data_IF_571146081108
#
_entry.id   IF_571146081108
#
_cell.length_a   1.000
_cell.length_b   1.000
_cell.length_c   1.000
_cell.angle_alpha   90.00
_cell.angle_beta   90.00
_cell.angle_gamma   90.00
#
_symmetry.space_group_name_H-M   'P 1'
#
loop_
_entity.id
_entity.type
_entity.pdbx_description
1 polymer ?
#
# COMPACT_ATOMS: atom_id res chain seq x y z
N UNK A 1 -62.45 -66.21 -23.23
CA UNK A 1 -60.93 -65.73 -23.59
C UNK A 1 -60.41 -64.62 -24.08
N UNK A 2 -60.07 -63.52 -23.63
CA UNK A 2 -59.13 -62.97 -24.49
C UNK A 2 -58.14 -62.69 -25.03
N UNK A 3 -57.40 -62.72 -25.79
CA UNK A 3 -56.28 -62.51 -26.58
C UNK A 3 -55.39 -61.69 -25.69
N UNK A 4 -54.16 -62.03 -25.56
CA UNK A 4 -52.89 -60.70 -24.88
C UNK A 4 -52.62 -59.43 -25.56
N UNK A 5 -52.64 -58.52 -24.67
CA UNK A 5 -52.65 -57.19 -24.76
C UNK A 5 -50.88 -56.96 -25.15
N UNK A 6 -50.55 -56.44 -26.57
CA UNK A 6 -49.67 -55.88 -27.00
C UNK A 6 -48.68 -54.98 -26.63
N UNK A 7 -47.84 -54.83 -25.65
CA UNK A 7 -46.85 -53.66 -24.86
C UNK A 7 -46.64 -53.13 -25.65
N UNK A 8 -46.88 -51.56 -26.10
CA UNK A 8 -45.87 -50.72 -26.71
C UNK A 8 -44.75 -49.85 -25.46
N UNK A 9 -43.88 -49.47 -26.32
CA UNK A 9 -42.15 -49.37 -25.26
C UNK A 9 -43.15 -47.77 -25.49
N UNK A 10 -42.91 -47.20 -24.18
CA UNK A 10 -42.77 -45.65 -23.74
C UNK A 10 -41.20 -45.43 -24.49
N UNK A 11 -41.55 -44.03 -25.08
CA UNK A 11 -40.53 -43.59 -25.26
C UNK A 11 -40.12 -42.78 -24.13
N UNK A 12 -38.97 -43.10 -23.60
CA UNK A 12 -38.47 -41.66 -22.33
C UNK A 12 -37.94 -40.70 -23.01
N UNK A 13 -38.58 -39.58 -23.09
CA UNK A 13 -38.64 -38.22 -23.36
C UNK A 13 -37.04 -37.60 -22.32
N UNK A 14 -35.71 -38.04 -23.09
CA UNK A 14 -34.68 -37.61 -22.11
C UNK A 14 -34.96 -35.70 -21.90
N UNK A 15 -35.40 -35.62 -20.59
CA UNK A 15 -35.17 -33.98 -20.25
C UNK A 15 -34.06 -33.26 -20.54
N UNK A 16 -33.90 -32.89 -21.65
CA UNK A 16 -31.96 -32.14 -21.72
C UNK A 16 -31.87 -31.12 -20.45
N UNK A 17 -31.18 -31.60 -19.88
CA UNK A 17 -30.44 -31.02 -18.76
C UNK A 17 -29.82 -30.03 -19.26
N UNK A 18 -30.92 -28.32 -19.32
CA UNK A 18 -29.86 -27.09 -20.00
C UNK A 18 -29.17 -26.62 -18.60
N UNK A 19 -28.05 -26.91 -19.26
CA UNK A 19 -27.07 -26.67 -18.29
C UNK A 19 -26.89 -24.73 -18.38
N UNK A 20 -27.11 -24.28 -17.20
CA UNK A 20 -27.30 -23.00 -17.03
C UNK A 20 -25.89 -22.47 -16.80
N UNK A 21 -25.07 -22.53 -18.19
CA UNK A 21 -23.79 -22.18 -18.24
C UNK A 21 -24.09 -20.44 -17.26
N UNK A 22 -23.57 -20.39 -15.83
CA UNK A 22 -23.41 -19.09 -15.40
C UNK A 22 -22.16 -18.69 -15.88
N UNK A 23 -22.28 -17.72 -17.39
CA UNK A 23 -21.52 -16.58 -17.98
C UNK A 23 -21.11 -16.05 -16.35
N UNK A 24 -19.71 -16.02 -15.96
CA UNK A 24 -19.44 -15.01 -14.94
C UNK A 24 -19.74 -13.66 -15.73
N UNK A 25 -21.03 -12.90 -14.73
CA UNK A 25 -20.75 -12.07 -15.10
C UNK A 25 -19.54 -10.75 -15.15
N UNK A 26 -18.75 -10.56 -15.99
CA UNK A 26 -17.91 -9.66 -16.07
C UNK A 26 -17.96 -8.80 -15.25
N UNK A 27 -17.19 -9.04 -14.06
CA UNK A 27 -16.74 -8.10 -12.82
C UNK A 27 -16.91 -6.62 -13.49
N UNK A 28 -17.20 -5.99 -12.96
CA UNK A 28 -17.18 -4.21 -12.81
C UNK A 28 -16.18 -3.77 -13.03
N UNK A 29 -15.54 -3.23 -13.86
CA UNK A 29 -14.50 -2.18 -13.56
C UNK A 29 -14.21 -1.35 -12.37
N UNK A 30 -13.14 -1.39 -11.84
CA UNK A 30 -13.24 -0.61 -10.74
C UNK A 30 -12.83 0.95 -10.55
N UNK A 31 -13.37 2.04 -10.26
CA UNK A 31 -13.11 3.58 -10.06
C UNK A 31 -12.40 3.19 -8.75
N UNK A 32 -10.84 4.36 -8.81
CA UNK A 32 -10.29 4.11 -7.83
C UNK A 32 -10.05 5.71 -7.22
N UNK A 33 -9.89 5.81 -5.79
CA UNK A 33 -9.52 7.06 -5.33
C UNK A 33 -7.98 6.44 -4.79
N UNK A 34 -7.30 7.49 -5.06
CA UNK A 34 -5.74 6.82 -5.29
C UNK A 34 -5.03 7.91 -3.68
N UNK A 35 -5.19 7.81 -2.39
CA UNK A 35 -4.83 9.13 -1.65
C UNK A 35 -3.00 8.33 -1.27
N UNK A 36 -2.10 9.76 -1.71
CA UNK A 36 -0.75 9.39 -1.56
C UNK A 36 0.25 10.67 -1.36
N UNK A 37 1.04 10.46 -1.08
CA UNK A 37 1.86 11.68 -0.86
C UNK A 37 3.57 11.60 -0.95
N UNK A 38 3.91 10.24 -0.31
CA UNK A 38 5.34 10.78 -0.78
C UNK A 38 5.65 9.30 -2.19
N UNK A 39 7.50 9.08 -1.93
CA UNK A 39 8.03 8.34 -2.83
C UNK A 39 7.51 7.33 -3.04
N UNK A 40 7.24 6.29 -1.68
CA UNK A 40 7.12 4.94 -1.87
C UNK A 40 4.95 5.06 -2.20
N UNK A 41 4.63 6.08 -2.55
CA UNK A 41 3.20 6.15 -2.58
C UNK A 41 2.91 6.24 -4.75
N UNK A 42 4.29 6.65 -5.12
CA UNK A 42 4.87 7.28 -6.76
C UNK A 42 4.76 5.56 -7.04
N UNK A 43 5.57 4.81 -6.61
CA UNK A 43 5.25 3.40 -7.44
C UNK A 43 4.05 2.66 -7.26
N UNK A 44 3.10 2.89 -6.43
CA UNK A 44 1.87 2.35 -6.53
C UNK A 44 0.93 2.96 -7.38
N UNK A 45 1.33 3.92 -7.51
CA UNK A 45 0.87 4.86 -8.44
C UNK A 45 0.77 4.60 -9.55
N UNK A 46 2.14 4.44 -9.98
CA UNK A 46 2.39 4.11 -11.31
C UNK A 46 2.03 3.02 -11.71
N UNK A 47 1.95 1.75 -11.02
CA UNK A 47 1.54 0.42 -11.07
C UNK A 47 0.08 0.68 -11.18
N UNK A 48 -0.37 1.35 -11.00
CA UNK A 48 -1.97 1.33 -11.08
C UNK A 48 -2.32 2.05 -12.29
N UNK A 49 -1.68 3.03 -12.25
CA UNK A 49 -1.85 3.44 -14.02
C UNK A 49 -1.70 2.93 -15.06
N UNK A 50 -0.21 2.31 -14.89
CA UNK A 50 -0.17 1.16 -16.26
C UNK A 50 -1.21 0.33 -16.14
N UNK A 51 -1.75 -0.62 -15.03
CA UNK A 51 -2.75 -1.42 -15.55
C UNK A 51 -4.15 -0.56 -15.71
N UNK A 52 -4.20 0.44 -15.39
CA UNK A 52 -5.58 0.83 -15.98
C UNK A 52 -5.65 1.76 -17.34
N UNK A 53 -4.10 1.62 -18.08
CA UNK A 53 -3.98 2.41 -19.54
C UNK A 53 -3.94 0.79 -20.02
N UNK A 54 -3.56 -0.60 -19.71
CA UNK A 54 -3.61 -1.43 -20.07
C UNK A 54 -4.73 -2.74 -19.62
N UNK A 55 -5.66 -2.47 -19.11
CA UNK A 55 -6.84 -3.22 -18.62
C UNK A 55 -7.96 -2.26 -18.37
N UNK A 56 -8.05 -1.64 -18.86
CA UNK A 56 -9.80 -0.56 -18.77
C UNK A 56 -10.99 -1.46 -18.10
N UNK A 57 -11.33 -2.92 -18.24
CA UNK A 57 -12.00 -3.79 -17.70
C UNK A 57 -11.56 -3.95 -16.12
N UNK A 58 -10.24 -4.52 -16.04
CA UNK A 58 -10.19 -4.19 -14.43
C UNK A 58 -10.66 -2.61 -13.49
N UNK A 59 -9.70 -1.54 -14.22
CA UNK A 59 -9.78 -0.33 -13.72
C UNK A 59 -10.07 0.81 -14.40
N UNK A 60 -11.26 0.95 -14.32
CA UNK A 60 -11.83 2.09 -15.12
C UNK A 60 -11.56 3.39 -15.34
N UNK A 61 -11.94 3.74 -13.74
CA UNK A 61 -10.99 5.47 -13.65
C UNK A 61 -10.13 5.45 -12.28
N UNK A 62 -9.05 6.45 -12.26
CA UNK A 62 -8.16 6.80 -11.17
C UNK A 62 -7.90 7.93 -11.34
N UNK A 63 -8.58 8.32 -10.05
CA UNK A 63 -7.92 9.96 -9.08
C UNK A 63 -6.95 9.86 -8.14
N UNK A 64 -6.15 10.67 -7.92
CA UNK A 64 -5.43 10.87 -7.20
C UNK A 64 -5.81 12.16 -5.99
N UNK A 65 -6.10 11.74 -4.64
CA UNK A 65 -6.14 12.74 -3.36
C UNK A 65 -4.51 13.03 -2.53
N UNK A 66 -4.02 14.17 -2.53
CA UNK A 66 -2.73 14.47 -2.05
C UNK A 66 -3.10 15.74 -1.29
N UNK A 67 -1.88 15.71 -0.35
CA UNK A 67 -2.15 17.01 0.75
C UNK A 67 -1.82 18.19 -0.28
N UNK A 68 -1.59 19.22 0.23
CA UNK A 68 -0.84 20.33 -0.08
C UNK A 68 0.50 20.71 0.27
N UNK A 69 1.42 21.07 -0.44
CA UNK A 69 2.49 21.18 -0.33
C UNK A 69 3.14 22.02 1.19
N UNK A 70 4.35 21.61 1.74
CA UNK A 70 4.48 22.42 3.05
C UNK A 70 5.77 23.46 2.87
N UNK A 71 4.99 24.75 3.91
CA UNK A 71 6.11 25.63 3.77
C UNK A 71 7.37 25.46 4.24
N UNK A 72 8.62 25.46 3.58
CA UNK A 72 9.95 25.22 4.09
C UNK A 72 10.72 26.55 3.69
N UNK A 73 11.99 25.88 4.34
CA UNK A 73 13.03 26.81 3.64
C UNK A 73 13.44 28.40 4.91
N UNK A 74 14.45 29.54 5.32
CA UNK A 74 14.33 30.42 5.94
C UNK A 74 13.53 31.12 6.14
N UNK A 75 12.67 31.46 6.77
CA UNK A 75 10.74 32.42 6.86
C UNK A 75 10.52 31.68 5.83
N UNK A 76 10.29 30.08 5.60
CA UNK A 76 8.96 29.80 5.64
C UNK A 76 8.38 30.03 4.00
N UNK A 77 9.17 30.55 3.20
CA UNK A 77 8.79 31.36 1.59
C UNK A 77 8.67 30.46 0.94
N UNK A 78 9.30 29.03 0.93
CA UNK A 78 9.06 28.04 0.01
C UNK A 78 8.21 26.86 0.06
N UNK A 79 7.42 26.55 -1.33
CA UNK A 79 6.44 25.57 -0.64
C UNK A 79 7.18 24.02 -1.41
N UNK A 80 7.54 23.59 -0.67
CA UNK A 80 7.88 22.22 -1.19
C UNK A 80 7.03 21.45 -1.42
N UNK A 81 6.43 21.17 -3.25
CA UNK A 81 5.22 20.39 -3.48
C UNK A 81 5.37 18.84 -2.77
N UNK A 82 4.36 17.41 -2.92
CA UNK A 82 4.16 16.64 -2.43
C UNK A 82 4.68 15.88 -3.78
N UNK A 83 5.57 14.98 -3.61
CA UNK A 83 6.09 13.96 -4.81
C UNK A 83 5.00 13.56 -5.81
N UNK A 84 4.19 12.54 -5.01
CA UNK A 84 2.92 12.01 -5.66
C UNK A 84 1.90 13.17 -6.71
N UNK A 85 2.10 14.33 -6.52
CA UNK A 85 1.07 15.48 -7.21
C UNK A 85 1.78 15.63 -8.36
N UNK A 86 3.25 15.66 -8.88
CA UNK A 86 4.06 15.71 -9.71
C UNK A 86 3.55 14.74 -10.54
N UNK A 87 3.71 13.41 -9.89
CA UNK A 87 3.88 12.33 -10.11
C UNK A 87 2.45 12.05 -11.01
N UNK A 88 1.31 12.55 -10.60
CA UNK A 88 -0.18 12.25 -10.90
C UNK A 88 -0.35 13.40 -12.08
N UNK A 89 0.65 14.70 -12.51
CA UNK A 89 0.21 15.67 -13.37
C UNK A 89 1.11 15.13 -14.51
N UNK A 90 2.02 14.38 -14.48
CA UNK A 90 3.12 13.63 -15.26
C UNK A 90 2.14 12.53 -15.96
N UNK A 91 1.65 12.01 -15.34
CA UNK A 91 0.72 11.05 -15.96
C UNK A 91 -0.75 11.16 -16.61
N UNK A 92 -1.10 12.89 -16.29
CA UNK A 92 -2.67 13.41 -16.72
C UNK A 92 -3.53 12.62 -15.84
N UNK A 93 -3.45 12.25 -14.31
CA UNK A 93 -4.13 11.82 -13.60
C UNK A 93 -5.00 12.97 -12.90
N UNK A 94 -6.43 12.79 -13.15
CA UNK A 94 -7.05 14.01 -12.25
C UNK A 94 -6.81 14.14 -10.68
N UNK A 95 -6.31 15.39 -10.26
CA UNK A 95 -6.04 15.59 -8.87
C UNK A 95 -7.21 16.14 -8.15
N UNK A 96 -7.30 16.27 -6.27
CA UNK A 96 -7.92 16.83 -5.76
C UNK A 96 -6.92 16.59 -4.24
N UNK A 97 -6.65 18.53 -4.26
CA UNK A 97 -5.83 18.85 -3.33
C UNK A 97 -6.74 18.70 -1.85
N UNK A 98 -6.23 18.37 -0.93
CA UNK A 98 -6.95 18.04 0.74
C UNK A 98 -5.90 18.36 1.94
N UNK A 99 -6.05 19.11 2.42
CA UNK A 99 -5.50 18.77 3.81
C UNK A 99 -5.47 18.02 5.28
N UNK A 100 -7.28 17.91 5.29
CA UNK A 100 -7.65 17.10 5.97
C UNK A 100 -9.27 16.33 4.88
N UNK A 101 -10.36 15.45 5.39
CA UNK A 101 -10.73 14.65 5.10
C UNK A 101 -12.27 15.54 5.28
N UNK A 102 -11.72 16.14 6.62
CA UNK A 102 -13.34 17.08 7.28
C UNK A 102 -13.95 18.20 6.41
N UNK A 103 -15.06 17.98 5.91
CA UNK A 103 -15.66 18.62 5.00
C UNK A 103 -15.39 18.64 3.72
N UNK A 104 -14.84 17.53 3.55
CA UNK A 104 -14.48 16.91 1.71
C UNK A 104 -14.90 16.01 1.61
N UNK A 105 -15.37 16.10 0.16
CA UNK A 105 -16.07 15.10 -0.50
C UNK A 105 -15.65 14.75 -1.45
N UNK A 106 -15.22 13.71 -2.08
CA UNK A 106 -14.90 13.01 -3.24
C UNK A 106 -16.08 13.59 -4.57
N UNK A 107 -15.25 14.20 -5.40
CA UNK A 107 -16.44 14.78 -6.27
C UNK A 107 -16.61 13.72 -7.54
N UNK A 108 -16.78 12.46 -7.58
CA UNK A 108 -16.55 11.33 -8.43
C UNK A 108 -17.00 10.30 -7.42
N UNK A 109 -17.97 9.84 -8.32
CA UNK A 109 -18.35 8.02 -7.38
C UNK A 109 -16.87 7.19 -7.59
N UNK A 110 -16.80 6.27 -6.53
CA UNK A 110 -15.32 5.31 -6.45
C UNK A 110 -16.19 4.05 -5.63
N UNK A 111 -15.16 3.30 -6.19
CA UNK A 111 -15.76 1.83 -5.64
C UNK A 111 -14.66 1.32 -4.85
N UNK A 112 -13.27 1.81 -4.93
CA UNK A 112 -12.64 1.43 -4.13
C UNK A 112 -11.39 2.22 -3.61
N UNK A 113 -11.52 2.69 -2.16
CA UNK A 113 -10.29 3.62 -1.75
C UNK A 113 -8.94 3.02 -2.22
N UNK A 114 -7.83 3.34 -2.31
CA UNK A 114 -6.34 3.11 -2.11
C UNK A 114 -5.42 4.01 -1.55
N UNK A 115 -5.36 3.75 -0.36
CA UNK A 115 -4.02 4.64 0.71
C UNK A 115 -2.27 4.36 0.59
N UNK A 116 -1.50 4.93 -0.12
CA UNK A 116 -0.07 4.21 0.29
C UNK A 116 0.24 5.43 0.70
N UNK A 117 1.09 5.95 1.98
CA UNK A 117 1.50 6.83 2.94
C UNK A 117 0.97 8.07 2.75
N UNK A 118 -0.51 7.79 2.77
CA UNK A 118 -1.00 9.33 3.09
C UNK A 118 -0.76 10.41 4.10
N UNK A 119 -0.69 9.50 5.50
CA UNK A 119 -0.41 10.25 6.61
C UNK A 119 -1.98 10.61 6.96
N UNK A 120 -3.08 10.39 6.47
CA UNK A 120 -4.39 10.78 7.34
C UNK A 120 -5.02 9.50 7.31
N UNK A 121 -5.88 9.31 8.12
CA UNK A 121 -6.90 8.40 8.40
C UNK A 121 -7.93 8.05 7.26
N UNK A 122 -8.24 7.31 6.69
CA UNK A 122 -9.56 7.85 5.40
C UNK A 122 -11.12 7.29 6.37
N UNK A 123 -11.76 8.20 7.03
CA UNK A 123 -12.65 8.45 7.75
C UNK A 123 -13.83 7.65 7.19
N UNK A 124 -14.33 6.79 8.35
CA UNK A 124 -15.86 5.49 7.84
C UNK A 124 -16.65 6.32 6.65
N UNK A 125 -16.96 7.91 6.50
CA UNK A 125 -18.46 8.47 5.69
C UNK A 125 -17.28 8.36 4.34
N UNK A 126 -16.47 8.27 4.20
CA UNK A 126 -15.62 8.31 2.72
C UNK A 126 -15.55 6.42 2.88
N UNK A 127 -15.03 5.78 3.21
CA UNK A 127 -14.97 3.95 3.17
C UNK A 127 -16.35 3.56 2.78
N UNK A 128 -17.56 4.06 3.63
CA UNK A 128 -18.71 3.14 3.13
C UNK A 128 -19.40 3.96 2.01
N UNK A 129 -18.68 5.32 1.22
CA UNK A 129 -19.23 5.21 0.03
C UNK A 129 -19.08 4.09 -1.19
N UNK A 130 -17.28 3.83 -1.01
CA UNK A 130 -16.87 2.84 -1.86
C UNK A 130 -17.20 1.25 -1.48
N UNK A 131 -17.94 1.18 -2.70
CA UNK A 131 -18.23 -0.18 -2.46
C UNK A 131 -17.85 -1.09 -2.02
N UNK A 132 -16.18 -1.37 -1.87
CA UNK A 132 -15.83 -2.15 -1.55
C UNK A 132 -14.62 -1.95 -0.35
N UNK A 133 -15.04 -0.58 -0.27
CA UNK A 133 -13.61 0.19 1.32
C UNK A 133 -12.83 0.81 0.62
N UNK A 134 -11.80 0.43 1.19
CA UNK A 134 -9.89 0.54 0.59
C UNK A 134 -9.13 -0.06 0.79
N UNK A 135 -7.78 -0.29 -0.01
CA UNK A 135 -6.84 -1.10 0.58
C UNK A 135 -5.36 -0.40 1.27
N UNK A 136 -4.85 -0.39 1.94
CA UNK A 136 -2.77 0.23 1.95
C UNK A 136 -2.40 -0.63 1.98
N UNK A 137 -1.35 -0.21 0.79
CA UNK A 137 0.10 -0.99 0.23
C UNK A 137 1.13 -0.46 2.14
N UNK A 138 1.48 -1.27 2.74
CA UNK A 138 2.21 -0.90 3.88
C UNK A 138 3.95 -1.57 3.98
N UNK A 139 4.57 -1.04 3.77
CA UNK A 139 6.51 -1.84 3.53
C UNK A 139 6.77 -2.52 5.00
N UNK A 140 6.05 -2.98 5.70
CA UNK A 140 6.48 -4.30 6.46
C UNK A 140 5.12 -5.49 6.49
N UNK A 141 6.15 -6.71 6.94
CA UNK A 141 5.30 -7.44 7.27
C UNK A 141 4.43 -7.56 8.68
N UNK A 142 3.21 -6.67 8.39
CA UNK A 142 2.06 -6.49 9.04
C UNK A 142 1.30 -8.28 10.14
N UNK A 143 1.74 -8.22 10.85
CA UNK A 143 1.48 -7.23 11.95
C UNK A 143 2.84 -6.36 12.42
N UNK A 144 4.28 -6.88 12.40
CA UNK A 144 5.06 -6.13 12.54
C UNK A 144 5.72 -5.41 11.91
N UNK A 145 6.29 -4.12 12.34
CA UNK A 145 6.49 -2.63 11.89
C UNK A 145 4.97 -1.76 11.60
N UNK A 146 4.21 -2.38 12.51
CA UNK A 146 3.11 -1.35 12.03
C UNK A 146 3.04 0.21 12.82
N UNK A 147 2.57 1.00 12.46
CA UNK A 147 2.87 2.20 12.01
C UNK A 147 3.13 3.45 11.20
N UNK A 148 3.57 4.44 11.37
CA UNK A 148 4.04 5.69 9.87
C UNK A 148 5.97 5.59 9.34
N UNK A 149 6.31 4.64 10.07
CA UNK A 149 7.66 4.91 9.65
C UNK A 149 8.35 3.62 9.50
N UNK A 150 7.81 2.55 8.66
CA UNK A 150 8.38 1.01 9.22
C UNK A 150 10.06 0.96 8.14
N UNK A 151 9.96 1.56 7.20
CA UNK A 151 11.38 1.54 6.03
C UNK A 151 12.77 2.24 7.14
N UNK A 152 12.12 2.89 7.97
CA UNK A 152 13.45 3.57 8.72
C UNK A 152 13.74 2.91 10.17
N UNK A 153 12.52 1.72 10.68
CA UNK A 153 12.31 1.26 11.87
C UNK A 153 13.13 0.08 11.63
N UNK A 154 12.89 -0.42 10.20
CA UNK A 154 13.82 -1.93 9.96
C UNK A 154 15.57 -1.21 9.50
N UNK A 155 15.76 -0.58 9.00
CA UNK A 155 16.84 -0.22 8.87
C UNK A 155 18.02 0.16 10.34
N UNK A 156 17.29 0.95 11.09
CA UNK A 156 17.17 1.61 12.30
C UNK A 156 17.73 0.24 13.40
N UNK A 157 16.96 -0.99 13.45
CA UNK A 157 17.14 -2.42 13.79
C UNK A 157 17.97 -3.03 13.20
N UNK A 158 19.05 -2.65 12.49
CA UNK A 158 19.59 -3.65 11.73
C UNK A 158 18.97 -4.87 10.97
N UNK A 159 17.62 -5.07 10.60
CA UNK A 159 17.15 -5.95 10.16
C UNK A 159 17.73 -6.43 8.63
N UNK A 160 17.55 -7.73 8.56
CA UNK A 160 18.35 -8.24 7.38
C UNK A 160 17.50 -8.23 6.39
N UNK A 161 15.84 -8.77 6.39
CA UNK A 161 14.62 -8.19 5.44
C UNK A 161 13.90 -8.09 6.24
N UNK A 162 13.05 -7.60 5.29
CA UNK A 162 11.32 -6.60 5.52
C UNK A 162 10.64 -7.68 4.43
N UNK A 163 9.27 -6.32 4.47
CA UNK A 163 8.38 -7.34 3.68
C UNK A 163 7.76 -6.07 3.18
N UNK A 164 6.40 -6.54 2.63
CA UNK A 164 5.43 -5.61 2.15
C UNK A 164 4.07 -6.45 2.71
N UNK A 165 2.81 -5.27 2.96
CA UNK A 165 1.93 -6.32 3.19
C UNK A 165 0.86 -5.21 2.38
N UNK A 166 -0.16 -5.89 1.32
CA UNK A 166 -1.44 -5.21 1.16
C UNK A 166 -2.73 -5.61 2.22
N UNK A 167 -3.12 -5.02 2.63
CA UNK A 167 -4.46 -4.96 3.41
C UNK A 167 -5.52 -4.06 3.44
N UNK A 168 -6.47 -4.47 3.72
CA UNK A 168 -7.74 -3.75 3.70
C UNK A 168 -7.85 -2.26 4.73
N UNK A 169 -8.04 -1.42 4.43
CA UNK A 169 -8.29 -0.11 5.25
C UNK A 169 -8.78 -0.27 6.98
N UNK A 170 -8.69 -0.01 7.88
CA UNK A 170 -9.61 -0.15 8.78
C UNK A 170 -10.17 1.20 9.03
N UNK A 171 -11.59 1.01 9.49
CA UNK A 171 -12.17 2.71 9.38
C UNK A 171 -12.00 4.15 10.92
N UNK A 172 -10.61 3.16 12.06
CA UNK A 172 -10.24 3.89 13.12
C UNK A 172 -9.02 3.85 13.64
N UNK A 173 -8.49 2.43 12.54
CA UNK A 173 -6.92 2.48 13.00
C UNK A 173 -5.98 2.45 12.20
N UNK A 174 -4.81 2.45 12.10
CA UNK A 174 -3.77 2.21 10.89
C UNK A 174 -3.62 0.99 10.94
N UNK A 175 -3.05 0.41 10.31
CA UNK A 175 -2.40 -1.35 9.87
C UNK A 175 -3.12 -1.81 10.90
N UNK A 176 -4.44 -1.93 10.84
CA UNK A 176 -5.32 -3.11 11.65
C UNK A 176 -6.16 -3.46 10.76
N UNK A 177 -5.90 -3.48 9.16
CA UNK A 177 -6.73 -3.81 8.43
C UNK A 177 -6.51 -5.43 8.13
N UNK A 178 -7.24 -6.40 7.28
CA UNK A 178 -7.24 -7.75 6.85
C UNK A 178 -6.11 -7.86 5.98
N UNK A 179 -5.21 -8.51 6.33
CA UNK A 179 -3.97 -8.74 5.40
C UNK A 179 -4.28 -9.66 4.25
N UNK A 180 -4.63 -9.06 3.19
CA UNK A 180 -4.91 -10.10 1.60
C UNK A 180 -4.03 -10.66 0.96
N UNK A 181 -2.82 -9.94 1.03
CA UNK A 181 -1.30 -10.46 0.47
C UNK A 181 0.02 -10.02 1.33
N UNK A 182 0.73 -10.59 1.24
CA UNK A 182 2.26 -10.18 1.99
C UNK A 182 3.15 -11.02 0.99
N UNK A 183 4.50 -10.49 1.24
CA UNK A 183 5.72 -10.96 0.82
C UNK A 183 5.46 -12.23 2.52
N UNK A 184 6.01 -13.13 0.94
CA UNK A 184 6.32 -14.78 1.94
C UNK A 184 7.96 -15.06 3.08
N UNK A 185 7.73 -15.43 4.21
CA UNK A 185 8.68 -15.36 5.16
C UNK A 185 10.35 -15.93 4.25
N UNK A 186 10.94 -15.46 4.55
CA UNK A 186 11.40 -14.16 5.62
C UNK A 186 11.26 -13.34 5.13
N UNK A 187 10.67 -12.70 4.06
CA UNK A 187 10.42 -11.42 3.84
C UNK A 187 11.35 -11.20 2.81
N UNK A 188 11.61 -10.00 2.21
CA UNK A 188 12.81 -9.03 1.15
C UNK A 188 13.92 -8.89 2.08
N UNK A 189 14.95 -9.39 1.02
CA UNK A 189 15.99 -9.14 1.96
C UNK A 189 16.65 -7.76 1.33
N UNK A 190 17.23 -7.11 2.62
CA UNK A 190 17.68 -5.14 2.28
C UNK A 190 18.75 -5.83 1.53
N UNK A 191 18.82 -4.69 0.86
CA UNK A 191 20.60 -4.44 -0.63
C UNK A 191 21.50 -4.05 0.36
N UNK A 192 22.37 -4.54 0.65
CA UNK A 192 23.72 -3.89 1.05
C UNK A 192 23.46 -3.42 2.11
N UNK A 193 22.60 -4.38 3.52
CA UNK A 193 22.35 -3.66 5.05
C UNK A 193 23.09 -2.82 5.34
N UNK A 194 24.63 -2.90 5.18
CA UNK A 194 25.29 -2.05 5.94
C UNK A 194 25.57 -0.30 5.41
N UNK A 195 24.95 -0.37 4.39
CA UNK A 195 25.11 0.87 3.30
C UNK A 195 23.72 1.61 2.67
N UNK A 196 22.49 0.52 3.08
CA UNK A 196 21.07 1.35 3.07
C UNK A 196 20.71 2.22 3.76
N UNK A 197 19.72 3.17 2.49
CA UNK A 197 19.71 3.90 3.27
C UNK A 197 17.79 4.13 2.50
N UNK A 198 17.40 4.84 3.63
CA UNK A 198 15.72 5.11 3.29
C UNK A 198 15.73 4.58 1.66
N UNK A 199 16.07 5.76 1.13
CA UNK A 199 15.93 5.90 -0.47
C UNK A 199 16.03 4.54 -1.29
N UNK A 200 16.96 3.98 -0.44
CA UNK A 200 17.71 2.96 -1.72
C UNK A 200 16.62 1.65 -1.52
N UNK A 201 16.10 1.47 0.28
CA UNK A 201 14.83 0.73 0.46
C UNK A 201 13.21 0.97 0.04
N UNK A 202 13.29 1.88 0.33
CA UNK A 202 12.16 2.73 -0.95
C UNK A 202 12.02 2.01 -2.41
N UNK A 203 13.27 2.61 -3.07
CA UNK A 203 13.21 2.25 -4.64
C UNK A 203 13.47 0.74 -5.02
N UNK A 204 13.96 -0.21 -3.87
CA UNK A 204 13.81 -1.31 -3.85
C UNK A 204 12.35 -2.13 -3.36
N UNK A 205 11.41 -1.21 -2.46
CA UNK A 205 10.20 -2.32 -1.85
C UNK A 205 8.84 -1.60 -3.06
N UNK A 206 9.13 -0.40 -3.64
CA UNK A 206 8.40 0.48 -4.03
C UNK A 206 7.50 -0.43 -5.23
N UNK A 207 8.30 -0.74 -6.10
CA UNK A 207 7.68 -1.69 -7.20
C UNK A 207 7.35 -2.70 -7.09
N UNK A 208 7.60 -3.31 -5.92
CA UNK A 208 7.22 -5.02 -5.30
C UNK A 208 5.86 -4.77 -5.06
N UNK A 209 5.70 -3.39 -4.25
CA UNK A 209 4.54 -3.08 -3.25
C UNK A 209 3.60 -3.05 -3.73
N UNK A 210 3.67 -2.14 -5.11
CA UNK A 210 3.04 -1.35 -6.49
C UNK A 210 2.64 -2.87 -7.38
N UNK A 211 3.15 -3.65 -7.48
CA UNK A 211 3.12 -4.81 -8.40
C UNK A 211 1.85 -5.94 -7.15
N UNK A 212 2.52 -6.06 -6.50
CA UNK A 212 1.39 -6.66 -5.09
C UNK A 212 0.12 -6.12 -5.18
N UNK A 213 0.13 -4.79 -5.08
CA UNK A 213 -1.35 -3.88 -5.23
C UNK A 213 -2.25 -4.38 -6.54
N UNK A 214 -1.62 -4.36 -7.21
CA UNK A 214 -2.42 -4.81 -9.09
C UNK A 214 -3.00 -6.13 -8.73
N UNK A 215 -1.72 -7.11 -8.45
CA UNK A 215 -2.18 -8.76 -8.06
C UNK A 215 -3.64 -8.83 -7.03
N UNK A 216 -3.57 -8.24 -5.97
CA UNK A 216 -4.86 -8.26 -5.46
C UNK A 216 -6.24 -7.48 -6.07
N UNK A 217 -5.49 -6.27 -7.02
CA UNK A 217 -6.81 -6.04 -7.65
C UNK A 217 -7.10 -7.29 -8.93
N UNK A 218 -6.46 -7.68 -9.61
CA UNK A 218 -6.70 -8.69 -10.80
C UNK A 218 -7.64 -10.21 -9.84
N UNK A 219 -6.81 -10.56 -8.79
CA UNK A 219 -7.34 -11.36 -7.96
C UNK A 219 -8.86 -11.17 -7.37
N UNK A 220 -9.26 -10.07 -7.26
CA UNK A 220 -9.94 -9.73 -6.38
C UNK A 220 -10.35 -9.90 -4.98
N UNK A 221 -9.29 -10.08 -4.40
CA UNK A 221 -9.12 -10.93 -2.95
C UNK A 221 -9.66 -9.35 -1.95
N UNK A 222 -10.27 -8.43 -2.14
CA UNK A 222 -11.34 -7.62 -1.15
C UNK A 222 -12.06 -8.24 -1.19
N UNK A 223 -13.07 -8.44 -2.18
CA UNK A 223 -13.85 -9.01 -2.28
C UNK A 223 -14.53 -10.30 -1.04
N UNK A 224 -15.49 -9.78 -0.12
CA UNK A 224 -15.91 -10.68 0.81
C UNK A 224 -15.91 -11.89 0.31
N UNK A 225 -15.92 -13.29 0.66
CA UNK A 225 -15.15 -13.46 2.37
C UNK A 225 -13.83 -13.25 2.03
N UNK A 226 -12.91 -11.98 2.95
CA UNK A 226 -11.68 -12.31 3.24
C UNK A 226 -10.57 -12.87 3.83
N UNK A 227 -9.70 -14.05 3.10
CA UNK A 227 -8.99 -14.46 3.46
C UNK A 227 -7.46 -13.99 4.26
N UNK A 228 -7.37 -14.37 5.37
CA UNK A 228 -5.88 -13.66 5.91
C UNK A 228 -4.92 -14.30 5.21
N UNK A 229 -3.94 -13.75 4.47
CA UNK A 229 -2.80 -13.96 4.33
C UNK A 229 -1.50 -13.57 5.47
N UNK A 230 -1.56 -12.81 6.25
CA UNK A 230 -0.88 -12.60 7.58
C UNK A 230 -0.09 -13.85 8.18
N UNK A 231 0.97 -13.91 7.33
CA UNK A 231 2.50 -15.04 8.58
C UNK A 231 1.95 -15.02 9.85
N UNK A 232 1.58 -15.64 10.72
CA UNK A 232 1.47 -15.75 12.33
C UNK A 232 3.20 -15.42 12.42
N UNK A 233 3.60 -14.76 13.46
CA UNK A 233 4.57 -14.36 14.11
C UNK A 233 4.62 -15.10 15.24
N UNK A 234 5.28 -15.58 16.15
CA UNK A 234 5.02 -15.97 17.89
C UNK A 234 6.10 -14.81 18.47
N UNK A 235 6.49 -14.08 17.67
CA UNK A 235 6.99 -12.61 18.53
C UNK A 235 6.15 -11.36 18.47
N UNK A 236 5.79 -10.33 19.65
CA UNK A 236 5.53 -9.64 19.92
C UNK A 236 5.60 -8.61 18.14
N UNK A 237 4.95 -7.81 17.84
CA UNK A 237 4.25 -7.14 16.61
C UNK A 237 5.16 -5.63 17.13
N UNK A 238 6.53 -5.28 16.73
CA UNK A 238 6.97 -4.57 16.92
C UNK A 238 6.12 -2.87 16.48
N UNK A 239 6.33 -1.68 17.08
CA UNK A 239 5.75 -0.43 16.67
C UNK A 239 6.37 0.42 16.03
N UNK A 240 6.61 0.92 15.03
CA UNK A 240 7.21 1.99 13.95
C UNK A 240 7.00 3.12 13.92
N UNK A 241 7.00 3.74 15.47
CA UNK A 241 6.30 5.32 15.15
C UNK A 241 7.09 6.18 14.97
N UNK A 242 6.93 7.59 14.71
CA UNK A 242 6.87 8.51 14.01
C UNK A 242 8.01 8.88 14.15
N UNK A 243 9.37 9.00 13.30
CA UNK A 243 10.30 9.60 13.62
C UNK A 243 10.15 11.06 13.66
N UNK A 244 10.75 11.83 14.91
CA UNK A 244 11.41 12.67 15.63
C UNK A 244 12.37 13.29 15.33
N UNK A 245 12.67 15.03 15.72
CA UNK A 245 13.95 15.22 15.67
C UNK A 245 15.26 15.00 16.45
N UNK A 246 14.34 14.43 17.53
CA UNK A 246 15.11 13.69 18.79
C UNK A 246 16.30 12.76 18.50
N UNK A 247 15.35 11.56 17.26
CA UNK A 247 15.74 10.65 16.83
C UNK A 247 17.01 10.91 15.91
N UNK A 248 17.34 12.56 15.35
CA UNK A 248 18.22 12.88 14.74
C UNK A 248 19.81 12.90 15.59
N UNK A 249 19.29 13.47 17.07
CA UNK A 249 20.70 13.36 17.78
C UNK A 249 21.50 12.13 17.86
N UNK A 250 23.09 12.74 18.06
CA UNK A 250 24.49 11.81 18.34
C UNK A 250 24.67 11.56 19.50
N UNK A 251 24.48 10.46 20.48
CA UNK A 251 24.86 10.17 22.15
C UNK A 251 26.49 9.83 22.06
N UNK A 252 26.93 11.08 22.03
CA UNK A 252 28.78 10.47 22.00
C UNK A 252 29.21 9.44 22.84
N UNK A 253 28.39 9.42 24.11
CA UNK A 253 28.63 8.52 25.03
C UNK A 253 28.41 6.66 25.09
N UNK A 254 27.52 6.64 24.01
CA UNK A 254 26.91 5.46 23.82
C UNK A 254 27.69 4.83 22.14
N UNK A 255 28.35 5.76 21.42
CA UNK A 255 29.21 5.58 20.08
C UNK A 255 30.23 4.69 20.03
N UNK A 256 30.75 3.64 19.72
CA UNK A 256 32.04 3.36 19.93
C UNK A 256 32.86 3.19 18.50
N UNK A 257 32.83 4.37 18.39
CA UNK A 257 32.78 4.77 16.55
C UNK A 257 34.27 4.47 15.91
N UNK A 258 34.34 3.81 14.79
CA UNK A 258 35.06 3.41 13.71
C UNK A 258 34.80 4.17 12.66
N UNK A 259 33.76 5.00 11.95
CA UNK A 259 34.01 5.62 10.98
C UNK A 259 32.71 6.80 10.98
N UNK A 260 32.90 8.08 10.95
CA UNK A 260 31.73 8.75 10.62
C UNK A 260 31.73 9.28 9.17
N UNK A 261 31.06 9.03 8.22
CA UNK A 261 31.18 9.72 6.61
C UNK A 261 30.01 10.60 6.74
N UNK A 262 29.61 11.44 6.51
CA UNK A 262 29.23 12.48 5.84
C UNK A 262 29.25 12.53 4.12
N UNK A 263 28.42 12.26 3.83
CA UNK A 263 27.84 12.75 2.39
C UNK A 263 25.70 12.79 2.67
N UNK A 264 26.13 13.78 1.55
CA UNK A 264 24.06 14.45 1.79
C UNK A 264 23.18 13.64 1.72
N UNK A 265 22.66 12.19 1.91
CA UNK A 265 21.67 11.42 2.07
C UNK A 265 21.93 11.08 3.47
N UNK A 266 20.82 10.60 3.97
CA UNK A 266 20.51 10.00 4.99
C UNK A 266 21.83 8.38 5.36
N UNK A 267 22.67 8.32 5.58
CA UNK A 267 22.99 6.71 5.77
C UNK A 267 22.83 6.51 7.07
N UNK A 268 22.13 5.05 7.49
CA UNK A 268 22.38 4.44 7.95
C UNK A 268 23.43 3.47 7.99
N UNK A 269 24.20 3.52 8.40
CA UNK A 269 25.30 2.20 8.91
C UNK A 269 24.78 1.49 9.73
N UNK A 270 25.33 0.40 9.90
CA UNK A 270 25.11 -0.76 11.13
C UNK A 270 26.32 -1.06 11.28
N UNK A 271 27.14 -0.93 12.40
CA UNK A 271 28.07 -1.72 12.94
C UNK A 271 28.13 -1.26 14.27
N UNK A 272 28.30 -2.88 15.16
CA UNK A 272 28.24 -3.14 16.76
C UNK A 272 27.61 -1.74 17.48
N UNK A 273 26.52 -1.95 17.92
CA UNK A 273 25.93 -0.85 18.62
C UNK A 273 25.29 0.07 18.04
N UNK A 274 24.56 0.00 17.84
CA UNK A 274 23.20 1.19 18.04
C UNK A 274 23.30 2.28 17.18
N UNK A 275 23.07 2.31 15.70
CA UNK A 275 22.97 3.71 15.05
C UNK A 275 21.57 4.35 15.35
N UNK A 276 21.38 5.79 15.40
CA UNK A 276 21.39 6.43 15.19
C UNK A 276 21.18 7.49 13.37
N UNK A 277 19.93 7.86 13.01
CA UNK A 277 19.22 8.93 12.09
C UNK A 277 19.99 10.24 12.32
N UNK A 278 21.11 10.86 11.49
CA UNK A 278 20.60 12.61 11.39
C UNK A 278 19.65 12.74 10.31
N UNK A 279 18.94 13.50 11.04
CA UNK A 279 17.76 14.23 9.69
C UNK A 279 18.13 15.95 10.15
N UNK A 280 19.27 15.94 8.73
CA UNK A 280 19.50 17.56 8.89
C UNK A 280 18.32 18.39 7.64
N UNK A 281 17.51 18.90 8.38
CA UNK A 281 16.94 19.86 8.08
C UNK A 281 17.65 20.91 7.62
N UNK A 282 17.91 21.59 6.12
CA UNK A 282 18.56 21.97 5.50
C UNK A 282 18.77 23.87 6.33
N UNK A 283 19.50 24.16 6.48
CA UNK A 283 20.09 25.33 7.33
C UNK A 283 21.44 25.39 6.05
N UNK A 284 21.35 26.99 5.68
CA UNK A 284 22.25 27.28 4.76
C UNK A 284 23.20 26.68 3.91
N UNK A 285 22.36 27.11 2.44
CA UNK A 285 23.22 28.05 1.75
C UNK A 285 21.87 29.56 1.11
#
# INVERSE_FOLDING_TARGET
>A
MFPPAIAVPRRLVARARWRRSFASAAATPLRLLFCGSDDFSIHALRALHQEHVSNPRLIDALHVVHRPGKRTGRGLKQIRQVPVKAAAEELALPTHEIDTFTGWTPPTPFDLVVAVSFGLLVPPRILNQATYGGLNVHPSMLPDLYGPAPIHHALLRGDTSTGISVQTLHPKHFDQGVVLAQTPHPGIRIPDVDNCTPKHLVDHLGPIGGAMLVQVLRERAFIPPLKSAAVKSESEPRHASKLTKEHGHVDFHTCLCRALIFDRTIRVSIFDCTIRVSILDKLHA
#
